data_IF_095837930472
#
_entry.id   IF_095837930472
#
_cell.length_a   1.000
_cell.length_b   1.000
_cell.length_c   1.000
_cell.angle_alpha   90.00
_cell.angle_beta   90.00
_cell.angle_gamma   90.00
#
_symmetry.space_group_name_H-M   'P 1'
#
loop_
_entity.id
_entity.type
_entity.pdbx_description
1 polymer ?
#
# COMPACT_ATOMS: atom_id res chain seq x y z
N UNK A 1 -12.20 4.76 -4.85
CA UNK A 1 -11.39 4.26 -4.71
C UNK A 1 -11.09 2.95 -4.99
N UNK A 2 -10.15 2.58 -5.69
CA UNK A 2 -9.88 0.89 -5.51
C UNK A 2 -8.57 0.99 -5.10
N UNK A 3 -8.23 0.05 -3.97
CA UNK A 3 -7.33 -0.79 -3.70
C UNK A 3 -6.70 -2.01 -4.30
N UNK A 4 -5.66 -1.87 -4.72
CA UNK A 4 -4.93 -2.87 -5.49
C UNK A 4 -3.51 -3.13 -4.72
N UNK A 5 -3.81 -4.64 -4.47
CA UNK A 5 -2.62 -5.15 -3.97
C UNK A 5 -1.93 -6.34 -4.64
N UNK A 6 -0.75 -6.48 -4.84
CA UNK A 6 0.10 -7.40 -5.59
C UNK A 6 1.41 -7.80 -4.54
N UNK A 7 1.67 -9.15 -4.85
CA UNK A 7 2.58 -9.90 -3.73
C UNK A 7 3.21 -10.84 -4.60
N UNK A 8 4.18 -10.75 -5.35
CA UNK A 8 5.14 -11.43 -6.27
C UNK A 8 6.70 -11.98 -5.77
N UNK A 9 6.78 -13.35 -5.92
CA UNK A 9 7.92 -13.78 -5.51
C UNK A 9 8.94 -12.62 -6.07
N UNK A 10 9.98 -12.11 -5.36
CA UNK A 10 11.20 -11.52 -5.51
C UNK A 10 12.75 -11.86 -4.72
N UNK A 11 13.58 -13.11 -5.10
CA UNK A 11 14.84 -13.52 -4.97
C UNK A 11 14.45 -14.60 -3.35
N UNK A 12 14.67 -14.45 -2.54
CA UNK A 12 14.40 -15.18 -1.26
C UNK A 12 13.29 -14.50 -0.31
N UNK A 13 11.81 -13.62 -0.97
CA UNK A 13 11.29 -13.07 -0.65
C UNK A 13 10.35 -12.55 -1.46
N UNK A 14 9.49 -11.73 -1.17
CA UNK A 14 8.34 -11.67 -1.83
C UNK A 14 7.80 -9.71 -1.78
N UNK A 15 8.08 -9.37 -3.25
CA UNK A 15 7.62 -8.07 -3.46
C UNK A 15 6.29 -7.84 -3.18
N UNK A 16 5.73 -6.53 -2.24
CA UNK A 16 4.74 -6.30 -1.71
C UNK A 16 4.33 -4.84 -2.71
N UNK A 17 3.59 -4.97 -3.56
CA UNK A 17 3.23 -3.67 -4.40
C UNK A 17 1.79 -3.22 -3.85
N UNK A 18 1.16 -1.71 -3.39
CA UNK A 18 -0.10 -1.53 -3.19
C UNK A 18 -0.17 -0.20 -4.02
N UNK A 19 -1.61 -0.18 -4.43
CA UNK A 19 -1.46 1.11 -5.30
C UNK A 19 -3.27 1.62 -4.79
N UNK A 20 -3.43 2.91 -4.95
CA UNK A 20 -4.72 3.52 -4.44
C UNK A 20 -5.29 4.30 -6.16
N UNK A 21 -6.30 3.77 -6.66
CA UNK A 21 -7.05 4.40 -7.98
C UNK A 21 -7.91 5.15 -7.46
N UNK A 22 -8.15 6.45 -7.92
CA UNK A 22 -9.21 7.13 -7.54
C UNK A 22 -9.92 7.49 -8.62
N UNK A 23 -11.14 7.90 -8.42
CA UNK A 23 -11.69 8.46 -9.35
C UNK A 23 -11.73 9.65 -9.89
N UNK A 24 -11.32 10.78 -9.44
CA UNK A 24 -11.01 12.21 -9.84
C UNK A 24 -10.11 12.18 -8.88
N UNK A 25 -8.97 13.00 -9.40
CA UNK A 25 -7.75 14.00 -9.23
C UNK A 25 -7.95 14.71 -7.91
N UNK A 26 -9.17 15.28 -7.93
CA UNK A 26 -9.01 15.85 -6.28
C UNK A 26 -8.92 15.01 -5.06
N UNK A 27 -10.16 13.80 -5.17
CA UNK A 27 -10.14 12.80 -4.54
C UNK A 27 -8.92 12.21 -4.04
N UNK A 28 -7.87 11.93 -5.25
CA UNK A 28 -6.88 11.85 -5.06
C UNK A 28 -5.44 12.57 -3.74
N UNK A 29 -5.70 13.83 -4.04
CA UNK A 29 -5.26 15.06 -3.85
C UNK A 29 -5.89 14.84 -2.41
N UNK A 30 -7.04 14.97 -2.04
CA UNK A 30 -7.54 14.99 -0.85
C UNK A 30 -7.03 13.68 0.06
N UNK A 31 -6.56 12.37 -0.37
CA UNK A 31 -6.51 11.49 0.33
C UNK A 31 -4.64 11.16 0.19
N UNK A 32 -4.18 11.68 -0.41
CA UNK A 32 -2.50 12.32 -0.40
C UNK A 32 -2.30 12.93 0.72
N UNK A 33 -3.13 13.94 0.99
CA UNK A 33 -3.18 14.93 1.99
C UNK A 33 -3.03 14.35 3.71
N UNK A 34 -4.23 13.20 3.86
CA UNK A 34 -4.73 12.83 4.79
C UNK A 34 -3.52 12.03 5.33
N UNK A 35 -2.10 11.92 4.31
CA UNK A 35 -1.48 11.03 5.27
C UNK A 35 -1.28 9.48 4.48
N UNK A 36 -1.62 9.49 2.96
CA UNK A 36 -1.90 8.28 2.76
C UNK A 36 -0.79 7.04 2.11
N UNK A 37 0.78 7.76 1.93
CA UNK A 37 1.75 7.26 1.90
C UNK A 37 2.50 6.59 3.61
N UNK A 38 2.42 7.07 4.52
CA UNK A 38 3.04 7.03 6.16
C UNK A 38 1.94 5.84 6.44
N UNK A 39 0.42 6.22 6.37
CA UNK A 39 -0.53 4.82 6.74
C UNK A 39 -0.08 4.04 6.23
N UNK A 40 0.03 3.82 4.81
CA UNK A 40 0.19 2.69 3.70
C UNK A 40 1.70 1.50 4.12
N UNK A 41 2.57 2.72 4.47
CA UNK A 41 3.72 2.10 5.22
C UNK A 41 4.10 0.82 6.23
N UNK A 42 2.60 2.01 7.48
CA UNK A 42 2.74 0.87 8.30
C UNK A 42 2.14 0.14 8.30
N UNK A 43 1.33 0.29 7.20
CA UNK A 43 0.32 -1.42 7.12
C UNK A 43 1.10 -2.19 6.69
N UNK A 44 2.46 -2.44 5.62
CA UNK A 44 3.05 -3.08 5.26
C UNK A 44 4.01 -3.51 6.13
N UNK A 45 4.37 -3.05 6.97
CA UNK A 45 5.35 -3.45 7.80
C UNK A 45 4.85 -4.12 9.29
N UNK A 46 3.30 -3.60 9.53
CA UNK A 46 2.48 -5.14 10.31
C UNK A 46 2.37 -6.09 9.43
N UNK A 47 1.90 -6.02 8.37
CA UNK A 47 1.67 -7.46 7.55
C UNK A 47 3.29 -8.28 7.51
N UNK A 48 4.31 -7.60 7.23
CA UNK A 48 5.92 -8.33 7.33
C UNK A 48 5.87 -8.29 8.68
N UNK A 49 5.60 -7.96 9.56
CA UNK A 49 5.70 -8.52 11.38
C UNK A 49 4.76 -9.92 11.38
N UNK A 50 3.55 -9.64 11.10
CA UNK A 50 2.68 -10.91 10.78
C UNK A 50 3.21 -12.29 9.77
N UNK A 51 3.79 -11.84 8.65
CA UNK A 51 4.19 -13.10 7.93
C UNK A 51 5.46 -13.56 8.28
N UNK A 52 6.73 -12.87 9.10
CA UNK A 52 7.94 -13.12 9.17
C UNK A 52 8.38 -13.64 10.78
N UNK A 53 6.89 -13.01 11.68
CA UNK A 53 7.12 -13.45 13.19
C UNK A 53 6.35 -14.66 13.37
#
# INVERSE_FOLDING_TARGET
>A
MIGIFEIAPEGNGTRYTASARHWTTDKLEEHRKMGFEEGWSAVAEQLKALAEG
#
